data_IF_429005696370
#
_entry.id   IF_429005696370
#
_cell.length_a   1.000
_cell.length_b   1.000
_cell.length_c   1.000
_cell.angle_alpha   90.00
_cell.angle_beta   90.00
_cell.angle_gamma   90.00
#
_symmetry.space_group_name_H-M   'P 1'
#
loop_
_entity.id
_entity.type
_entity.pdbx_description
1 polymer ?
#
# COMPACT_ATOMS: atom_id res chain seq x y z
N UNK A 1 -7.61 -22.96 -20.79
CA UNK A 1 -7.60 -22.18 -20.44
C UNK A 1 -7.38 -21.83 -19.70
N UNK A 2 -7.44 -21.76 -19.98
CA UNK A 2 -7.09 -21.29 -19.24
C UNK A 2 -7.53 -20.48 -18.73
N UNK A 3 -7.43 -21.09 -18.60
CA UNK A 3 -7.41 -20.64 -18.17
C UNK A 3 -7.32 -20.33 -17.56
N UNK A 4 -6.72 -21.07 -17.93
CA UNK A 4 -6.54 -19.72 -16.97
C UNK A 4 -6.62 -19.48 -16.59
N UNK A 5 -6.37 -19.66 -16.54
CA UNK A 5 -6.31 -19.02 -16.38
C UNK A 5 -6.42 -18.37 -15.89
N UNK A 6 -6.69 -18.71 -16.51
CA UNK A 6 -6.90 -17.81 -16.37
C UNK A 6 -6.59 -17.15 -15.57
N UNK A 7 -6.65 -17.50 -15.89
CA UNK A 7 -6.57 -16.23 -15.56
C UNK A 7 -6.50 -15.64 -14.82
N UNK A 8 -6.95 -16.40 -15.06
CA UNK A 8 -6.48 -15.62 -14.68
C UNK A 8 -6.83 -14.83 -14.79
N UNK A 9 -6.28 -15.02 -14.80
CA UNK A 9 -5.94 -13.98 -15.10
C UNK A 9 -6.72 -13.41 -14.77
N UNK A 10 -6.88 -13.98 -15.17
CA UNK A 10 -7.10 -12.88 -14.98
C UNK A 10 -7.00 -12.13 -14.39
N UNK A 11 -7.16 -12.08 -13.89
CA UNK A 11 -7.13 -11.70 -14.04
C UNK A 11 -7.12 -10.41 -13.48
N UNK A 12 -6.91 -10.54 -14.04
CA UNK A 12 -6.37 -9.92 -13.77
C UNK A 12 -6.67 -9.06 -13.69
N UNK A 13 -6.96 -9.26 -13.60
CA UNK A 13 -6.69 -8.16 -13.19
C UNK A 13 -6.90 -7.41 -12.41
N UNK A 14 -7.26 -7.36 -11.88
CA UNK A 14 -7.13 -6.31 -10.81
C UNK A 14 -5.80 -5.97 -10.57
N UNK A 15 -5.04 -5.51 -11.22
CA UNK A 15 -3.22 -5.09 -11.11
C UNK A 15 -3.79 -3.89 -9.51
N UNK A 16 -3.10 -3.88 -9.07
CA UNK A 16 -2.93 -3.19 -7.90
C UNK A 16 -2.13 -1.46 -8.62
N UNK A 17 -2.46 -0.51 -8.15
CA UNK A 17 -1.65 0.87 -8.70
C UNK A 17 -0.01 0.81 -8.34
N UNK A 18 0.30 -0.51 -7.50
CA UNK A 18 1.17 0.03 -6.58
C UNK A 18 2.64 -0.90 -7.64
N UNK A 19 3.63 -0.65 -7.86
CA UNK A 19 4.97 -1.34 -8.76
C UNK A 19 5.56 -2.47 -8.16
N UNK A 20 5.13 -3.50 -8.83
CA UNK A 20 5.31 -4.68 -8.80
C UNK A 20 6.14 -5.70 -7.16
N UNK A 21 7.08 -4.44 -7.39
CA UNK A 21 7.85 -4.77 -6.55
C UNK A 21 7.20 -5.31 -5.05
N UNK A 22 5.91 -4.17 -4.77
CA UNK A 22 5.58 -4.19 -3.24
C UNK A 22 4.15 -5.49 -3.62
N UNK A 23 4.44 -6.14 -4.73
CA UNK A 23 3.17 -7.11 -4.73
C UNK A 23 3.21 -8.43 -3.78
N UNK A 24 2.32 -8.39 -2.99
CA UNK A 24 1.97 -9.42 -1.81
C UNK A 24 2.62 -9.02 -0.28
N UNK A 25 2.41 -7.73 -0.24
CA UNK A 25 2.95 -6.63 0.96
C UNK A 25 1.20 -6.33 1.22
N UNK A 26 0.95 -6.66 2.61
CA UNK A 26 -0.11 -6.42 3.19
C UNK A 26 -0.48 -5.31 4.06
N UNK A 27 1.37 -5.15 4.48
CA UNK A 27 1.36 -3.90 5.22
C UNK A 27 2.40 -3.47 5.13
N UNK A 28 2.89 -1.93 5.24
CA UNK A 28 3.85 -1.21 4.93
C UNK A 28 4.42 -0.50 5.83
N UNK A 29 5.80 0.16 6.18
CA UNK A 29 6.43 0.69 6.58
C UNK A 29 6.04 2.41 6.45
N UNK A 30 6.36 3.24 7.35
CA UNK A 30 6.39 4.31 7.08
C UNK A 30 7.19 5.15 6.00
N UNK A 31 8.52 4.36 6.28
CA UNK A 31 9.61 4.34 5.25
C UNK A 31 9.39 3.85 3.67
N UNK A 32 8.72 2.98 3.72
CA UNK A 32 8.04 2.32 2.11
C UNK A 32 6.93 3.22 2.07
N UNK A 33 6.44 3.68 2.43
CA UNK A 33 5.02 4.75 2.10
C UNK A 33 5.60 5.84 1.66
N UNK A 34 6.25 6.05 2.32
CA UNK A 34 7.22 7.79 1.96
C UNK A 34 7.93 7.39 0.26
N UNK A 35 8.28 6.42 0.63
CA UNK A 35 9.30 6.05 -1.08
C UNK A 35 8.08 5.88 -2.32
N UNK A 36 7.00 4.96 -1.91
CA UNK A 36 5.68 5.02 -2.69
C UNK A 36 5.47 6.46 -2.89
N UNK A 37 5.55 7.72 -2.60
CA UNK A 37 4.52 8.68 -2.40
C UNK A 37 5.56 9.84 -2.66
N UNK A 38 6.71 9.69 -2.77
CA UNK A 38 8.12 10.17 -3.24
C UNK A 38 8.12 11.23 -2.07
N UNK A 39 8.05 11.20 -0.96
CA UNK A 39 7.83 12.45 -0.12
C UNK A 39 8.91 11.95 1.35
N UNK A 40 8.79 12.71 1.87
CA UNK A 40 9.79 12.33 3.29
C UNK A 40 8.74 11.91 4.29
N UNK A 41 9.49 10.82 4.83
CA UNK A 41 9.05 9.83 6.55
C UNK A 41 8.15 10.67 7.07
N UNK A 42 8.97 11.95 7.58
CA UNK A 42 7.51 12.93 8.54
C UNK A 42 7.03 13.37 7.90
N UNK A 43 6.97 13.69 6.47
CA UNK A 43 5.57 13.85 6.27
C UNK A 43 4.22 12.92 6.28
N UNK A 44 4.84 11.44 6.00
CA UNK A 44 3.74 10.03 6.52
C UNK A 44 3.55 9.97 8.22
N UNK A 45 4.70 10.64 8.67
CA UNK A 45 4.15 10.55 10.30
C UNK A 45 3.22 11.49 10.43
N UNK A 46 2.98 12.55 10.09
CA UNK A 46 2.54 13.80 10.53
C UNK A 46 1.30 13.59 9.41
N UNK A 47 0.62 12.85 8.67
CA UNK A 47 -0.46 12.39 8.22
C UNK A 47 -1.20 11.21 8.73
N UNK A 48 -0.51 10.59 9.41
CA UNK A 48 -0.75 9.53 10.48
C UNK A 48 -1.19 10.40 11.66
N UNK A 49 -0.85 10.94 12.42
CA UNK A 49 -1.18 11.76 13.26
C UNK A 49 -1.85 12.73 13.39
N UNK A 50 -1.95 12.87 11.99
CA UNK A 50 -3.64 14.03 12.13
C UNK A 50 -4.68 12.97 11.45
N UNK A 51 -4.35 11.97 11.56
CA UNK A 51 -5.57 10.85 11.27
C UNK A 51 -6.03 10.79 9.78
N UNK A 52 -4.88 11.62 8.66
CA UNK A 52 -5.64 11.63 7.41
C UNK A 52 -5.09 10.34 6.93
N UNK A 53 -4.59 9.58 7.41
CA UNK A 53 -3.71 8.06 6.96
C UNK A 53 -3.96 7.22 7.87
N UNK A 54 -4.67 6.34 7.98
CA UNK A 54 -4.93 5.11 9.08
C UNK A 54 -3.73 4.52 9.03
N UNK A 55 -3.41 4.15 10.18
CA UNK A 55 -2.37 3.31 10.78
C UNK A 55 -2.77 2.06 11.32
N UNK A 56 -1.61 1.37 11.80
CA UNK A 56 -2.18 0.27 13.32
C UNK A 56 -0.56 0.28 13.83
N UNK A 57 -0.88 0.55 15.35
CA UNK A 57 0.84 0.87 16.02
C UNK A 57 0.64 -0.15 16.53
N UNK A 58 2.16 -1.02 16.22
CA UNK A 58 2.23 -2.01 17.00
C UNK A 58 3.25 -1.98 17.94
N UNK A 59 3.33 -2.19 19.43
CA UNK A 59 4.55 -1.20 19.65
C UNK A 59 5.13 0.27 19.54
N UNK A 60 6.00 -0.41 19.15
CA UNK A 60 6.53 1.39 18.71
C UNK A 60 6.77 1.70 16.95
N UNK A 61 6.17 0.36 16.33
CA UNK A 61 6.11 0.28 15.19
C UNK A 61 4.87 0.81 14.44
N UNK A 62 4.93 1.91 13.09
CA UNK A 62 3.50 1.99 12.59
C UNK A 62 3.58 1.23 11.24
N UNK A 63 2.21 0.75 10.90
CA UNK A 63 2.30 0.14 10.03
C UNK A 63 1.43 0.75 9.56
N UNK A 64 1.27 0.68 8.10
CA UNK A 64 -0.03 0.84 7.40
C UNK A 64 -0.72 -0.11 6.11
N UNK A 65 -1.59 -0.28 6.68
CA UNK A 65 -2.43 -1.51 5.50
C UNK A 65 -2.29 -1.00 3.89
N UNK A 66 -1.97 -2.21 3.05
CA UNK A 66 -2.14 -2.11 1.75
C UNK A 66 -3.39 -1.17 1.20
N UNK A 67 -4.66 -1.52 2.08
CA UNK A 67 -5.65 -1.13 1.06
C UNK A 67 -5.28 0.89 1.78
N UNK A 68 -4.65 1.17 2.37
CA UNK A 68 -5.06 2.62 2.74
C UNK A 68 -4.05 3.00 1.87
N UNK A 69 -3.33 2.45 0.99
CA UNK A 69 -1.92 3.34 0.73
C UNK A 69 -2.88 2.81 -1.09
N UNK A 70 -3.14 2.03 -1.12
CA UNK A 70 -3.77 2.08 -2.77
C UNK A 70 -5.18 3.03 -2.46
N UNK A 71 -5.95 2.96 -1.71
CA UNK A 71 -6.97 4.52 -2.00
C UNK A 71 -6.55 5.74 -1.98
N UNK A 72 -5.15 5.86 -1.10
CA UNK A 72 -4.92 7.45 -2.12
C UNK A 72 -3.96 7.18 -3.07
N UNK A 73 -3.25 6.32 -3.58
CA UNK A 73 -3.03 6.37 -5.03
C UNK A 73 -4.11 6.61 -6.00
N UNK A 74 -5.66 5.87 -5.60
CA UNK A 74 -6.41 5.83 -7.21
C UNK A 74 -7.26 6.93 -7.35
N UNK A 75 -6.99 8.37 -6.32
CA UNK A 75 -7.85 9.07 -6.06
C UNK A 75 -7.98 9.84 -7.18
#
# INVERSE_FOLDING_TARGET
MNTSSANQKLEAPRRSVLPQKWDGKAVFDVAEVAEIFGMNSWVIYDLVKRKEMRAVKIGRLVKIPRHVVEEMLAV
#
